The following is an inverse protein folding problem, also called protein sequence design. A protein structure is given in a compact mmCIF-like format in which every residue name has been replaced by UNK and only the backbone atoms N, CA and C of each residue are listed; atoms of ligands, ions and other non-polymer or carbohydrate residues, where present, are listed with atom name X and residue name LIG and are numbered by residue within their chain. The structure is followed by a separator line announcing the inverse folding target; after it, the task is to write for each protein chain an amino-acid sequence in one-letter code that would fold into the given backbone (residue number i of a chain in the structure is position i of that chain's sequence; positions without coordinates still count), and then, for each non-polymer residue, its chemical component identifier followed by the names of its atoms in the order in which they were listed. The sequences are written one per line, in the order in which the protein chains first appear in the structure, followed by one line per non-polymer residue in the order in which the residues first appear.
data_IF_420392566167
#
_entry.id   IF_420392566167
#
_cell.length_a   1.000
_cell.length_b   1.000
_cell.length_c   1.000
_cell.angle_alpha   90.00
_cell.angle_beta   90.00
_cell.angle_gamma   90.00
#
_symmetry.space_group_name_H-M   'P 1'
#
loop_
_entity.id
_entity.type
_entity.pdbx_description
1 polymer ?
#
# COMPACT_ATOMS: atom_id res chain seq x y z
N UNK A 1 -49.87 47.33 43.95
CA UNK A 1 -50.66 46.61 42.72
C UNK A 1 -51.26 46.86 42.31
N UNK A 2 -51.23 47.33 40.87
CA UNK A 2 -52.40 47.32 39.68
C UNK A 2 -52.01 46.22 38.69
N UNK A 3 -52.53 46.06 38.21
CA UNK A 3 -52.13 45.11 36.80
C UNK A 3 -53.04 45.83 35.73
N UNK A 4 -52.50 46.66 34.55
CA UNK A 4 -53.22 47.04 33.51
C UNK A 4 -53.76 46.13 32.66
N UNK A 5 -55.42 46.15 32.54
CA UNK A 5 -55.93 45.33 31.50
C UNK A 5 -56.20 45.49 30.42
N UNK A 6 -55.45 45.15 29.76
CA UNK A 6 -54.89 45.24 28.46
C UNK A 6 -56.40 45.10 27.66
N UNK A 7 -56.50 46.31 27.13
CA UNK A 7 -57.92 46.02 26.27
C UNK A 7 -57.64 45.56 24.42
N UNK A 8 -57.93 44.24 24.26
CA UNK A 8 -57.51 43.80 23.02
C UNK A 8 -58.76 44.05 21.97
N UNK A 9 -58.15 45.36 21.44
CA UNK A 9 -58.51 45.99 20.35
C UNK A 9 -58.48 44.79 19.50
N UNK A 10 -59.67 44.28 18.15
CA UNK A 10 -59.23 43.41 17.56
C UNK A 10 -58.99 43.89 15.87
N UNK A 11 -57.43 44.75 16.18
CA UNK A 11 -56.25 44.63 14.71
C UNK A 11 -55.73 43.14 14.30
N UNK A 12 -56.45 42.92 12.94
CA UNK A 12 -55.62 41.93 12.19
C UNK A 12 -54.07 42.39 12.52
N UNK A 13 -53.25 41.56 13.89
CA UNK A 13 -52.01 41.96 13.73
C UNK A 13 -51.29 40.70 12.98
N UNK A 14 -50.87 41.53 12.05
CA UNK A 14 -49.67 40.25 10.93
C UNK A 14 -48.66 39.86 11.91
N UNK A 15 -48.73 37.99 11.98
CA UNK A 15 -47.72 37.67 13.44
C UNK A 15 -46.33 37.71 12.75
N UNK A 16 -45.46 38.86 13.40
CA UNK A 16 -44.26 39.04 13.02
C UNK A 16 -43.58 37.97 13.59
N UNK A 17 -43.01 36.43 13.61
CA UNK A 17 -42.46 35.67 13.56
C UNK A 17 -41.23 36.39 14.20
N UNK A 18 -40.89 36.02 15.89
CA UNK A 18 -39.80 36.66 15.89
C UNK A 18 -38.72 36.16 15.35
N UNK A 19 -37.44 36.98 14.96
CA UNK A 19 -36.41 36.59 14.42
C UNK A 19 -35.48 35.35 14.63
N UNK A 20 -35.35 34.23 14.81
CA UNK A 20 -34.13 33.56 15.08
C UNK A 20 -33.17 33.85 14.80
N UNK A 21 -32.11 34.73 15.64
CA UNK A 21 -30.43 34.98 15.53
C UNK A 21 -29.81 33.90 14.77
N UNK A 22 -30.15 32.48 15.04
CA UNK A 22 -29.07 31.57 14.90
C UNK A 22 -29.93 29.93 14.34
N UNK A 23 -30.39 30.47 13.57
CA UNK A 23 -31.05 28.84 13.00
C UNK A 23 -29.87 27.52 12.55
N UNK A 24 -28.78 27.86 12.59
CA UNK A 24 -27.84 26.78 12.19
C UNK A 24 -27.61 26.28 13.41
N UNK A 25 -27.12 26.93 14.54
CA UNK A 25 -26.86 26.71 15.63
C UNK A 25 -28.05 25.80 16.53
N UNK A 26 -28.97 26.48 16.29
CA UNK A 26 -30.13 25.43 16.95
C UNK A 26 -30.66 24.16 16.36
N UNK A 27 -30.41 24.03 14.70
CA UNK A 27 -30.76 23.31 13.93
C UNK A 27 -29.20 22.10 14.02
N UNK A 28 -28.22 22.38 14.60
CA UNK A 28 -26.61 21.64 14.62
C UNK A 28 -26.89 21.21 16.37
N UNK A 29 -27.49 21.44 17.33
CA UNK A 29 -27.81 21.19 18.65
C UNK A 29 -28.95 20.24 18.60
N UNK A 30 -30.13 20.46 17.89
CA UNK A 30 -30.75 19.61 17.68
C UNK A 30 -30.41 18.08 17.12
N UNK A 31 -29.69 18.40 15.86
CA UNK A 31 -29.21 17.07 15.40
C UNK A 31 -28.03 16.23 15.81
N UNK A 32 -27.47 16.93 16.91
CA UNK A 32 -26.25 16.32 17.85
C UNK A 32 -27.44 15.51 19.00
N UNK A 33 -28.44 16.38 19.88
CA UNK A 33 -28.91 15.70 20.66
C UNK A 33 -30.10 14.55 19.62
N UNK A 34 -30.58 14.24 18.85
CA UNK A 34 -31.33 13.45 17.78
C UNK A 34 -30.59 12.27 17.15
N UNK A 35 -28.82 12.39 17.28
CA UNK A 35 -28.40 11.52 17.18
C UNK A 35 -27.85 10.43 17.98
N UNK A 36 -28.24 9.42 17.65
CA UNK A 36 -28.01 8.00 18.29
C UNK A 36 -26.93 7.33 17.68
N UNK A 37 -26.09 7.09 17.79
CA UNK A 37 -24.50 6.11 17.69
C UNK A 37 -25.15 4.90 17.42
N UNK A 38 -25.27 4.19 16.75
CA UNK A 38 -25.67 2.70 16.18
C UNK A 38 -24.09 2.17 16.78
N UNK A 39 -24.41 1.63 18.01
CA UNK A 39 -23.27 0.73 18.96
C UNK A 39 -22.87 -0.16 17.34
N UNK A 40 -21.59 -0.26 16.93
CA UNK A 40 -21.29 -1.19 15.97
C UNK A 40 -20.99 -2.73 16.38
N UNK A 41 -21.15 -3.59 16.12
CA UNK A 41 -21.01 -4.89 16.69
C UNK A 41 -19.33 -5.40 16.66
N UNK A 42 -18.94 -6.65 17.39
CA UNK A 42 -17.82 -6.83 17.22
C UNK A 42 -17.93 -7.75 15.78
N UNK A 43 -18.53 -8.02 14.80
CA UNK A 43 -18.73 -8.66 13.88
C UNK A 43 -18.58 -7.53 12.65
N UNK A 44 -19.25 -6.37 13.08
CA UNK A 44 -18.93 -4.94 12.15
C UNK A 44 -17.47 -5.00 12.65
N UNK A 45 -17.27 -4.47 13.21
CA UNK A 45 -15.28 -3.81 13.28
C UNK A 45 -14.58 -5.53 12.99
N UNK A 46 -14.77 -6.67 13.11
CA UNK A 46 -13.91 -7.41 12.32
C UNK A 46 -14.20 -7.42 10.76
N UNK A 47 -15.05 -7.13 10.09
CA UNK A 47 -15.56 -7.19 8.95
C UNK A 47 -14.87 -6.14 8.15
N UNK A 48 -14.62 -5.16 8.86
CA UNK A 48 -14.00 -3.63 8.44
C UNK A 48 -12.36 -3.98 8.70
N UNK A 49 -12.00 -4.89 8.94
CA UNK A 49 -10.50 -4.56 9.04
C UNK A 49 -10.13 -5.99 8.94
N UNK A 50 -9.30 -6.19 7.78
CA UNK A 50 -8.47 -7.04 7.22
C UNK A 50 -7.66 -7.84 8.27
N UNK A 51 -7.60 -8.75 9.36
CA UNK A 51 -6.77 -9.36 10.20
C UNK A 51 -5.48 -9.79 9.51
N UNK A 52 -4.25 -8.94 9.88
CA UNK A 52 -2.86 -8.65 9.63
C UNK A 52 -2.20 -10.61 10.01
N UNK A 53 -2.39 -11.45 9.09
CA UNK A 53 -1.20 -12.55 9.23
C UNK A 53 -0.45 -12.52 9.27
N UNK A 54 0.71 -13.19 9.86
CA UNK A 54 2.27 -13.02 9.75
C UNK A 54 2.53 -13.77 8.72
N UNK A 55 2.62 -13.54 7.40
CA UNK A 55 3.46 -14.64 6.19
C UNK A 55 4.43 -15.56 7.04
N UNK A 56 3.72 -17.64 7.20
CA UNK A 56 4.38 -18.60 7.20
C UNK A 56 5.52 -18.32 6.61
N UNK A 57 6.66 -18.73 7.67
CA UNK A 57 7.94 -18.75 7.39
C UNK A 57 8.21 -19.52 6.14
N UNK A 58 9.09 -19.60 5.56
CA UNK A 58 9.62 -19.83 4.08
C UNK A 58 9.65 -21.33 4.04
N UNK A 59 8.87 -22.00 3.33
CA UNK A 59 9.15 -23.82 3.06
C UNK A 59 10.43 -23.46 2.34
N UNK A 60 11.68 -24.38 3.06
CA UNK A 60 12.25 -24.71 1.52
C UNK A 60 11.28 -25.43 0.59
N UNK A 61 11.38 -24.98 -0.27
CA UNK A 61 10.87 -25.26 -1.98
C UNK A 61 11.33 -26.70 -1.85
N UNK A 62 10.39 -27.61 -1.96
CA UNK A 62 10.25 -29.32 -2.10
C UNK A 62 11.96 -28.95 -2.97
N UNK A 63 13.51 -29.84 -2.60
CA UNK A 63 14.62 -29.66 -3.48
C UNK A 63 14.23 -30.70 -4.58
N UNK A 64 13.33 -30.41 -6.12
CA UNK A 64 13.76 -31.37 -6.55
C UNK A 64 14.98 -31.88 -6.84
N UNK A 65 16.21 -31.64 -6.09
CA UNK A 65 17.45 -32.01 -6.34
C UNK A 65 17.69 -33.12 -5.57
N UNK A 66 17.15 -34.30 -6.22
CA UNK A 66 17.09 -35.81 -5.49
C UNK A 66 18.49 -36.35 -5.35
N UNK A 67 19.67 -36.56 -4.41
CA UNK A 67 20.46 -36.79 -3.99
C UNK A 67 21.10 -37.66 -5.28
N UNK A 68 20.16 -38.64 -6.44
CA UNK A 68 20.81 -39.44 -7.53
C UNK A 68 21.07 -38.16 -8.38
N UNK A 69 20.02 -37.30 -8.51
CA UNK A 69 20.09 -36.47 -9.56
C UNK A 69 21.22 -35.56 -9.71
N UNK A 70 21.96 -34.97 -8.55
CA UNK A 70 22.88 -34.48 -8.39
C UNK A 70 24.37 -35.70 -8.55
N UNK A 71 24.27 -36.71 -8.72
CA UNK A 71 25.51 -37.55 -8.71
C UNK A 71 25.36 -37.89 -10.63
N UNK A 72 24.26 -37.77 -11.31
CA UNK A 72 23.77 -37.84 -12.21
C UNK A 72 24.32 -36.61 -12.92
N UNK A 73 24.38 -35.55 -12.53
CA UNK A 73 25.03 -34.60 -12.82
C UNK A 73 26.18 -34.43 -13.12
N UNK A 74 27.26 -34.78 -12.12
CA UNK A 74 28.23 -34.95 -11.35
C UNK A 74 29.15 -35.76 -12.44
N UNK A 75 28.26 -36.75 -12.70
CA UNK A 75 28.66 -37.94 -13.84
C UNK A 75 28.53 -37.54 -15.42
N UNK A 76 28.18 -36.53 -15.67
CA UNK A 76 27.88 -36.07 -16.63
C UNK A 76 28.74 -35.25 -17.42
N UNK A 77 29.42 -36.04 -18.47
CA UNK A 77 30.13 -35.86 -19.51
C UNK A 77 30.00 -33.96 -20.18
N UNK A 78 30.79 -33.11 -19.28
CA UNK A 78 30.67 -31.95 -20.65
C UNK A 78 31.22 -31.96 -21.84
N UNK A 79 29.69 -31.95 -22.78
CA UNK A 79 30.08 -31.50 -23.78
C UNK A 79 30.59 -30.45 -24.46
N UNK A 80 31.70 -29.80 -23.63
CA UNK A 80 32.53 -28.78 -24.41
C UNK A 80 33.19 -29.34 -25.69
N UNK A 81 32.95 -28.45 -26.53
CA UNK A 81 33.17 -28.87 -27.65
C UNK A 81 34.92 -29.01 -27.59
N UNK A 82 35.66 -30.42 -27.19
CA UNK A 82 36.68 -30.52 -27.52
C UNK A 82 37.69 -30.10 -28.34
N UNK A 83 38.24 -29.34 -28.31
CA UNK A 83 39.32 -28.78 -29.12
C UNK A 83 40.10 -30.01 -29.87
N UNK A 84 39.21 -30.75 -30.77
CA UNK A 84 40.38 -31.31 -31.82
C UNK A 84 41.64 -30.67 -31.96
N UNK A 85 42.48 -31.63 -31.56
CA UNK A 85 44.01 -31.22 -31.84
C UNK A 85 44.40 -30.94 -33.12
N UNK A 86 43.54 -30.70 -33.78
CA UNK A 86 44.17 -30.22 -35.12
C UNK A 86 43.84 -28.54 -34.78
N UNK A 87 43.06 -27.94 -34.22
CA UNK A 87 42.85 -26.15 -34.18
C UNK A 87 44.39 -25.32 -33.65
N UNK A 88 45.75 -26.50 -33.33
CA UNK A 88 46.61 -25.95 -32.65
C UNK A 88 46.99 -24.80 -33.28
N UNK A 89 46.58 -23.61 -34.36
CA UNK A 89 47.20 -23.08 -34.86
C UNK A 89 45.77 -21.59 -34.83
N UNK A 90 44.59 -21.52 -33.96
CA UNK A 90 43.64 -20.51 -34.06
C UNK A 90 43.57 -20.37 -32.64
N UNK A 91 44.28 -20.53 -32.05
CA UNK A 91 44.02 -19.55 -30.22
C UNK A 91 44.18 -18.08 -30.74
N UNK A 92 42.89 -17.30 -30.99
CA UNK A 92 43.32 -16.19 -31.54
C UNK A 92 43.92 -15.73 -29.74
N UNK A 93 44.78 -14.76 -29.93
CA UNK A 93 45.22 -14.40 -28.71
C UNK A 93 44.40 -13.50 -27.90
N UNK A 94 43.97 -13.29 -26.49
CA UNK A 94 42.98 -13.27 -25.91
C UNK A 94 42.06 -11.27 -26.28
N UNK A 95 41.50 -11.93 -26.96
CA UNK A 95 40.74 -10.73 -27.54
C UNK A 95 40.75 -9.65 -25.89
N UNK A 96 41.48 -8.26 -25.73
CA UNK A 96 41.26 -7.80 -24.39
C UNK A 96 39.77 -6.97 -24.42
N UNK A 97 38.78 -8.00 -23.73
CA UNK A 97 37.65 -7.62 -23.46
C UNK A 97 37.60 -5.95 -22.32
N UNK A 98 38.67 -5.82 -21.64
CA UNK A 98 38.26 -4.51 -21.20
C UNK A 98 39.48 -3.32 -21.70
N UNK A 99 38.58 -2.33 -22.04
CA UNK A 99 40.04 -1.29 -22.85
C UNK A 99 40.11 -0.81 -21.56
N UNK A 100 41.18 -0.57 -21.07
CA UNK A 100 41.94 0.37 -19.82
C UNK A 100 42.26 1.46 -20.77
N UNK A 101 41.73 2.41 -20.30
CA UNK A 101 41.72 4.33 -20.56
C UNK A 101 43.59 4.35 -20.28
N UNK A 102 44.69 4.87 -21.08
CA UNK A 102 45.90 4.96 -20.94
C UNK A 102 45.93 6.45 -20.57
N UNK A 103 46.36 5.85 -18.91
CA UNK A 103 46.79 6.81 -18.15
C UNK A 103 48.06 7.66 -19.09
N UNK A 104 47.25 9.03 -19.89
CA UNK A 104 48.68 9.63 -20.38
C UNK A 104 49.71 10.24 -19.16
N UNK A 105 50.61 8.97 -19.54
CA UNK A 105 52.20 9.85 -18.91
C UNK A 105 52.78 11.04 -19.03
N UNK A 106 52.70 11.85 -17.96
CA UNK A 106 52.73 13.03 -17.97
C UNK A 106 54.13 13.48 -18.94
N UNK A 107 53.92 14.35 -19.88
CA UNK A 107 54.43 14.79 -21.53
C UNK A 107 55.73 14.79 -21.17
N UNK A 108 56.55 14.06 -21.50
CA UNK A 108 57.96 14.88 -22.59
C UNK A 108 57.50 15.54 -23.65
#
# INVERSE_FOLDING_TARGET
MFRPVARLSSRRLFSVTPRRSNLIGDLYIQHIKAFKPKALTQADIDSAVKAFQLPAKPSVPQADVNAEAVKEYEASDVETASPSTVAAEQTKPDEDWFVFEEVEEAAH
#
